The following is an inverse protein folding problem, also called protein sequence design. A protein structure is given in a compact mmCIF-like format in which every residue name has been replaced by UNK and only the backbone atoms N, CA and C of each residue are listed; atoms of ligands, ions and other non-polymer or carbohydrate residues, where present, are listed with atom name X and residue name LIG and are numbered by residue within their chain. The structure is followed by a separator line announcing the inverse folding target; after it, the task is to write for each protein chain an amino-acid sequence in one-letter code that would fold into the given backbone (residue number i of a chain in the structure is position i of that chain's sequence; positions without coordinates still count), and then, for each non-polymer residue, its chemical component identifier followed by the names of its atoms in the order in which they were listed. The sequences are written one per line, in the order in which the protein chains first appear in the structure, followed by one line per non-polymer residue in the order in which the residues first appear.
data_IF_620355572616
#
_entry.id   IF_620355572616
#
_cell.length_a   1.000
_cell.length_b   1.000
_cell.length_c   1.000
_cell.angle_alpha   90.00
_cell.angle_beta   90.00
_cell.angle_gamma   90.00
#
_symmetry.space_group_name_H-M   'P 1'
#
loop_
_entity.id
_entity.type
_entity.pdbx_description
1 polymer ?
#
# COMPACT_ATOMS: atom_id res chain seq x y z
N UNK A 1 -1.61 -4.42 20.19
CA UNK A 1 -2.83 -4.69 19.24
C UNK A 1 -2.18 -3.95 17.65
N UNK A 2 -2.29 -4.42 16.68
CA UNK A 2 -2.33 -3.71 15.60
C UNK A 2 -3.52 -3.20 15.10
N UNK A 3 -3.71 -1.82 14.86
CA UNK A 3 -5.08 -0.99 14.35
C UNK A 3 -5.20 -0.37 13.21
N UNK A 4 -5.43 -0.66 12.33
CA UNK A 4 -5.91 0.54 11.10
C UNK A 4 -6.91 1.29 11.28
N UNK A 5 -6.69 2.75 11.27
CA UNK A 5 -7.32 3.89 11.39
C UNK A 5 -7.36 4.85 10.30
N UNK A 6 -8.60 4.81 9.23
CA UNK A 6 -8.69 6.02 8.63
C UNK A 6 -8.20 7.59 8.95
N UNK A 7 -7.43 7.67 7.86
CA UNK A 7 -6.66 8.89 8.40
C UNK A 7 -7.85 10.19 8.15
N UNK A 8 -7.80 11.02 8.58
CA UNK A 8 -8.83 12.31 8.97
C UNK A 8 -8.32 13.29 9.40
N UNK A 9 -8.98 14.22 8.78
CA UNK A 9 -9.25 15.79 9.83
C UNK A 9 -9.66 15.37 11.11
N UNK A 10 -11.32 14.95 10.77
CA UNK A 10 -11.50 14.67 12.71
C UNK A 10 -10.88 13.98 14.01
N UNK A 11 -10.20 13.36 13.16
CA UNK A 11 -9.45 12.64 14.66
C UNK A 11 -7.80 13.08 14.73
N UNK A 12 -7.64 14.54 13.46
CA UNK A 12 -6.26 15.01 13.45
C UNK A 12 -5.09 13.79 13.19
N UNK A 13 -5.27 13.35 12.74
CA UNK A 13 -4.09 12.21 12.89
C UNK A 13 -3.49 12.46 11.09
N UNK A 14 -3.48 13.38 10.34
CA UNK A 14 -2.82 13.40 9.11
C UNK A 14 -1.94 14.05 9.35
N UNK A 15 -1.25 14.78 10.58
CA UNK A 15 -0.35 15.90 10.43
C UNK A 15 0.41 14.92 11.37
N UNK A 16 0.56 14.44 12.33
CA UNK A 16 1.12 13.03 12.93
C UNK A 16 1.85 11.76 11.71
N UNK A 17 0.58 11.50 10.68
CA UNK A 17 1.10 10.86 9.56
C UNK A 17 2.11 11.12 8.62
N UNK A 18 1.85 12.48 8.72
CA UNK A 18 2.93 13.58 7.24
C UNK A 18 4.17 13.39 8.13
N UNK A 19 4.33 13.54 9.34
CA UNK A 19 5.81 13.63 10.24
C UNK A 19 6.54 11.94 10.45
N UNK A 20 5.80 11.22 10.28
CA UNK A 20 6.45 9.62 10.17
C UNK A 20 7.75 9.54 9.07
N UNK A 21 9.15 8.95 9.64
CA UNK A 21 9.72 9.48 9.16
C UNK A 21 10.50 7.61 8.71
N UNK A 22 11.17 7.76 7.60
CA UNK A 22 11.54 6.13 7.20
C UNK A 22 13.05 6.10 7.68
N UNK A 23 13.89 5.04 7.90
CA UNK A 23 15.21 5.38 7.66
C UNK A 23 16.16 5.57 6.68
N UNK A 24 17.05 6.20 7.07
CA UNK A 24 17.87 6.52 5.72
C UNK A 24 18.19 6.01 4.60
N UNK A 25 18.56 5.18 4.49
CA UNK A 25 17.95 3.76 3.93
C UNK A 25 16.86 3.29 3.05
N UNK A 26 16.20 3.99 3.59
CA UNK A 26 14.96 3.48 3.07
C UNK A 26 13.70 5.11 1.90
N UNK A 27 14.17 5.92 1.98
CA UNK A 27 14.05 6.81 1.72
C UNK A 27 13.76 6.94 0.00
N UNK A 28 14.31 6.62 -0.65
CA UNK A 28 13.84 6.12 -1.67
C UNK A 28 13.07 5.05 -2.31
N UNK A 29 12.63 4.53 -1.04
CA UNK A 29 11.69 2.92 -1.91
C UNK A 29 10.27 3.61 -1.67
N UNK A 30 10.08 4.58 -1.07
CA UNK A 30 8.72 4.73 -0.88
C UNK A 30 8.46 6.67 -0.85
N UNK A 31 7.72 6.92 -1.26
CA UNK A 31 6.86 8.23 -1.66
C UNK A 31 6.63 8.98 -0.16
N UNK A 32 7.29 9.88 0.04
CA UNK A 32 6.41 10.84 1.29
C UNK A 32 5.04 10.86 1.47
N UNK A 33 4.59 10.48 2.76
CA UNK A 33 2.80 10.37 3.12
C UNK A 33 2.28 11.36 2.40
N UNK A 34 2.50 13.01 2.64
CA UNK A 34 2.09 13.93 2.32
C UNK A 34 1.61 13.41 0.61
N UNK A 35 2.79 13.12 -0.10
CA UNK A 35 2.42 13.43 -1.46
C UNK A 35 2.07 11.88 -2.02
N UNK A 36 2.14 10.63 -1.08
CA UNK A 36 1.05 9.30 -1.63
C UNK A 36 -0.63 10.52 -0.81
N UNK A 37 -1.09 10.43 0.33
CA UNK A 37 -2.04 11.30 0.38
C UNK A 37 -2.38 12.25 -0.84
N UNK A 38 -1.83 12.93 -1.73
CA UNK A 38 -2.26 13.87 -2.99
C UNK A 38 -2.55 12.83 -4.02
N UNK A 39 -1.60 11.77 -4.22
CA UNK A 39 -2.37 10.57 -4.70
C UNK A 39 -3.55 10.24 -4.98
N UNK A 40 -4.08 9.91 -3.66
CA UNK A 40 -5.08 9.15 -3.03
C UNK A 40 -6.48 10.57 -3.33
N UNK A 41 -6.23 11.49 -3.02
CA UNK A 41 -7.00 12.60 -3.80
C UNK A 41 -7.17 12.51 -5.18
N UNK A 42 -6.18 12.34 -6.02
CA UNK A 42 -6.52 12.33 -7.33
C UNK A 42 -7.27 11.25 -8.08
N UNK A 43 -6.75 9.62 -7.21
CA UNK A 43 -7.20 8.29 -7.99
C UNK A 43 -9.11 8.41 -7.48
N UNK A 44 -9.09 9.31 -5.78
CA UNK A 44 -10.66 9.24 -5.58
C UNK A 44 -11.07 10.45 -6.48
N UNK A 45 -10.64 10.85 -7.48
CA UNK A 45 -11.46 12.29 -7.98
C UNK A 45 -11.87 11.78 -9.79
N UNK A 46 -12.65 12.45 -10.53
CA UNK A 46 -13.37 11.69 -11.41
C UNK A 46 -12.01 11.74 -12.60
N UNK A 47 -10.40 12.40 -12.48
CA UNK A 47 -9.24 11.92 -12.76
C UNK A 47 -8.73 10.60 -12.70
N UNK A 48 -9.49 9.83 -11.92
CA UNK A 48 -9.27 8.50 -11.37
C UNK A 48 -9.63 7.68 -12.22
N UNK A 49 -10.31 8.24 -12.81
CA UNK A 49 -11.37 7.20 -14.13
C UNK A 49 -12.59 5.78 -13.36
N UNK A 50 -12.95 6.44 -12.01
CA UNK A 50 -13.25 5.01 -11.22
C UNK A 50 -12.55 4.41 -10.17
N UNK A 51 -11.15 4.64 -10.56
CA UNK A 51 -10.39 4.26 -9.17
C UNK A 51 -10.70 4.80 -8.15
N UNK A 52 -10.21 3.84 -7.37
CA UNK A 52 -10.49 3.98 -5.35
C UNK A 52 -8.95 4.24 -4.67
N UNK A 53 -8.68 4.70 -3.96
CA UNK A 53 -7.34 4.45 -2.95
C UNK A 53 -7.76 4.88 -1.69
N UNK A 54 -7.56 3.81 -0.99
CA UNK A 54 -7.98 3.69 0.48
C UNK A 54 -6.37 3.59 1.10
N UNK A 55 -6.47 4.84 2.15
CA UNK A 55 -5.49 5.14 3.33
C UNK A 55 -5.47 5.02 4.64
N UNK A 56 -4.65 4.40 5.44
CA UNK A 56 -4.64 4.00 6.84
C UNK A 56 -3.42 4.30 7.82
N UNK A 57 -3.64 5.27 8.93
CA UNK A 57 -2.46 5.61 9.80
C UNK A 57 -2.37 3.85 10.37
N UNK A 58 -1.65 3.36 11.07
CA UNK A 58 -1.19 1.85 11.43
C UNK A 58 -1.40 2.38 12.98
N UNK A 59 -1.57 1.91 13.54
CA UNK A 59 -1.65 2.29 15.44
C UNK A 59 -0.95 0.75 15.84
N UNK A 60 0.06 1.20 17.01
CA UNK A 60 0.07 -0.03 17.87
C UNK A 60 0.01 0.49 19.73
N UNK A 61 -0.54 0.08 20.16
CA UNK A 61 -1.14 0.45 21.24
C UNK A 61 -1.26 1.81 21.84
N UNK A 62 -2.58 2.26 20.85
CA UNK A 62 -2.94 3.55 20.48
C UNK A 62 -1.37 5.05 19.92
N UNK A 63 -0.43 4.75 19.22
CA UNK A 63 1.03 4.99 19.08
C UNK A 63 0.60 5.04 17.39
N UNK A 64 0.85 6.19 16.92
CA UNK A 64 0.87 5.88 15.30
C UNK A 64 2.29 5.54 15.07
N UNK A 65 2.47 4.37 13.87
CA UNK A 65 3.75 3.61 14.13
C UNK A 65 4.06 3.35 12.66
N UNK A 66 3.07 3.41 11.65
CA UNK A 66 2.68 3.87 10.04
C UNK A 66 1.87 4.38 9.07
N UNK A 67 2.37 4.11 8.22
CA UNK A 67 1.11 4.78 7.45
C UNK A 67 1.16 3.15 5.88
N UNK A 68 -0.12 2.94 5.49
CA UNK A 68 -0.36 2.02 4.51
C UNK A 68 -1.49 2.70 3.63
N UNK A 69 -1.81 2.53 2.12
CA UNK A 69 -2.51 2.79 1.08
C UNK A 69 -2.34 1.85 0.31
N UNK A 70 -3.80 0.72 -0.29
CA UNK A 70 -3.99 0.32 -1.18
C UNK A 70 -5.13 1.25 -2.29
N UNK A 71 -4.81 0.28 -3.47
CA UNK A 71 -5.80 1.13 -4.11
C UNK A 71 -6.10 0.26 -5.33
N UNK A 72 -7.68 0.24 -5.54
CA UNK A 72 -8.67 -0.21 -6.66
C UNK A 72 -8.32 0.90 -8.18
N UNK A 73 -7.81 0.02 -9.15
CA UNK A 73 -7.68 0.63 -10.08
C UNK A 73 -8.34 0.08 -11.33
N UNK A 74 -8.65 1.40 -12.14
CA UNK A 74 -9.08 0.59 -13.69
C UNK A 74 -7.76 0.84 -13.93
N UNK A 75 -7.50 0.04 -15.27
CA UNK A 75 -6.66 0.14 -16.11
C UNK A 75 -5.98 1.36 -16.76
N UNK A 76 -6.85 2.23 -17.25
CA UNK A 76 -6.79 3.89 -17.53
C UNK A 76 -6.14 4.68 -16.70
N UNK A 77 -5.54 4.10 -15.45
CA UNK A 77 -5.09 5.27 -14.10
C UNK A 77 -4.20 4.47 -13.77
N UNK A 78 -3.88 3.09 -13.91
CA UNK A 78 -2.62 2.20 -13.60
C UNK A 78 -3.24 1.16 -13.89
N UNK A 79 -2.46 0.57 -14.68
CA UNK A 79 -2.42 -0.79 -15.11
C UNK A 79 -0.74 -1.56 -15.28
N UNK A 80 0.60 -1.15 -14.33
CA UNK A 80 1.36 -1.95 -14.05
C UNK A 80 1.71 -3.26 -14.58
N UNK A 81 0.44 -3.83 -13.93
CA UNK A 81 0.45 -5.54 -13.98
C UNK A 81 0.05 -6.14 -14.85
N UNK A 82 -0.32 -5.11 -16.58
CA UNK A 82 -0.63 -5.51 -17.62
C UNK A 82 -1.57 -6.04 -17.58
N UNK A 83 -2.74 -6.05 -16.93
CA UNK A 83 -3.87 -7.28 -16.70
C UNK A 83 -5.03 -6.14 -17.77
N UNK A 84 -5.32 -4.74 -18.06
CA UNK A 84 -6.24 -4.53 -18.86
C UNK A 84 -7.67 -4.70 -18.28
N UNK A 85 -7.84 -5.02 -16.85
CA UNK A 85 -8.49 -5.12 -15.97
C UNK A 85 -8.93 -4.27 -14.97
N UNK A 86 -9.72 -3.86 -14.32
CA UNK A 86 -9.51 -3.61 -12.69
C UNK A 86 -8.74 -4.15 -11.94
N UNK A 87 -7.94 -3.89 -10.86
CA UNK A 87 -7.22 -4.29 -10.04
C UNK A 87 -7.26 -4.04 -8.45
N UNK A 88 -6.62 -4.61 -7.83
CA UNK A 88 -6.33 -4.11 -6.62
C UNK A 88 -4.39 -4.04 -6.68
N UNK A 89 -3.81 -3.13 -6.17
CA UNK A 89 -2.53 -2.63 -6.04
C UNK A 89 -2.32 -2.09 -4.12
N UNK A 90 -1.34 -3.16 -3.66
CA UNK A 90 -0.58 -2.34 -2.22
C UNK A 90 0.32 -1.68 -2.96
N UNK A 91 0.10 0.00 -2.85
CA UNK A 91 0.31 0.89 -3.27
C UNK A 91 1.64 1.74 -2.30
N UNK A 92 1.29 1.78 -1.13
CA UNK A 92 2.55 2.63 -0.44
C UNK A 92 2.53 1.68 1.21
N UNK A 93 3.38 1.19 1.56
CA UNK A 93 3.80 0.91 3.05
C UNK A 93 4.79 1.67 3.50
N UNK A 94 5.08 2.22 4.80
CA UNK A 94 5.87 2.25 5.71
C UNK A 94 5.90 1.98 7.57
N UNK A 95 6.66 1.79 7.93
CA UNK A 95 6.80 1.95 9.39
C UNK A 95 7.86 2.91 9.35
N UNK A 96 7.17 3.94 10.80
CA UNK A 96 8.48 4.56 11.38
C UNK A 96 9.69 4.26 11.65
N UNK A 97 10.95 4.81 11.48
CA UNK A 97 12.27 4.48 11.60
C UNK A 97 12.55 3.85 13.18
N UNK A 98 11.43 4.44 14.17
CA UNK A 98 11.51 4.01 15.77
C UNK A 98 10.46 2.93 15.94
N UNK A 99 9.43 2.60 14.95
CA UNK A 99 8.91 1.48 15.71
C UNK A 99 9.34 0.26 14.39
N UNK A 100 10.53 -0.07 13.34
CA UNK A 100 10.76 -1.20 12.67
C UNK A 100 11.04 -2.12 13.69
N UNK A 101 11.06 -3.63 12.97
CA UNK A 101 11.81 -4.78 13.44
C UNK A 101 10.68 -5.31 14.40
N UNK A 102 9.65 -4.70 14.79
CA UNK A 102 8.63 -5.31 15.68
C UNK A 102 7.43 -6.32 14.82
N UNK A 103 7.62 -6.72 13.99
CA UNK A 103 6.99 -7.62 12.91
C UNK A 103 5.33 -7.32 12.28
N UNK A 104 5.40 -5.99 12.87
CA UNK A 104 3.91 -4.71 12.10
C UNK A 104 3.27 -5.59 10.78
N UNK A 105 5.20 -5.36 10.05
CA UNK A 105 4.57 -5.18 8.72
C UNK A 105 3.95 -6.57 8.05
N UNK A 106 3.87 -7.87 8.32
CA UNK A 106 3.14 -9.10 8.18
C UNK A 106 1.98 -8.71 9.00
N UNK A 107 1.31 -8.00 9.89
CA UNK A 107 0.12 -7.76 11.04
C UNK A 107 -0.78 -6.71 9.81
N UNK A 108 -0.44 -5.81 9.76
CA UNK A 108 -0.28 -4.89 8.48
C UNK A 108 -1.07 -5.90 7.41
N UNK A 109 -0.02 -5.74 6.50
CA UNK A 109 -0.20 -6.99 5.15
C UNK A 109 -1.35 -7.87 5.19
N UNK A 110 -1.19 -8.91 6.59
CA UNK A 110 -2.80 -9.94 6.64
C UNK A 110 -3.79 -9.03 6.49
N UNK A 111 -4.19 -7.68 7.28
CA UNK A 111 -5.35 -7.25 7.47
C UNK A 111 -6.11 -6.30 6.27
N UNK A 112 -4.97 -5.89 5.34
CA UNK A 112 -5.32 -5.44 4.36
C UNK A 112 -5.88 -6.61 2.67
N UNK A 113 -4.90 -7.76 3.26
CA UNK A 113 -5.54 -9.20 2.08
C UNK A 113 -7.04 -8.93 2.68
N UNK A 114 -7.31 -9.14 3.89
CA UNK A 114 -8.03 -9.91 4.53
C UNK A 114 -9.42 -8.81 4.06
N UNK A 115 -9.21 -7.19 4.29
CA UNK A 115 -9.92 -6.09 3.67
C UNK A 115 -9.56 -6.46 1.85
N UNK A 116 -9.33 -6.82 1.10
CA UNK A 116 -9.00 -6.54 -0.38
C UNK A 116 -9.63 -7.53 -0.72
N UNK A 117 -9.50 -8.39 -0.12
CA UNK A 117 -10.45 -10.11 -0.59
C UNK A 117 -12.41 -10.03 -0.14
N UNK A 118 -13.05 -8.53 0.38
CA UNK A 118 -14.04 -8.38 0.37
C UNK A 118 -14.16 -7.60 -0.30
N UNK A 119 -13.79 -7.22 -1.22
CA UNK A 119 -14.06 -6.44 -2.83
C UNK A 119 -14.30 -4.93 -2.49
N UNK A 120 -14.23 -4.05 -1.31
CA UNK A 120 -14.60 -3.18 -0.61
C UNK A 120 -14.74 -1.72 -1.70
N UNK A 121 -13.79 -1.82 -2.99
CA UNK A 121 -13.91 -0.95 -3.51
C UNK A 121 -14.40 -0.93 -5.55
N UNK A 122 -14.28 -2.51 -5.13
CA UNK A 122 -15.24 -3.44 -6.92
C UNK A 122 -14.84 -4.66 -7.01
N UNK A 123 -15.04 -5.41 -8.22
CA UNK A 123 -14.65 -6.42 -8.29
C UNK A 123 -13.16 -6.43 -9.15
N UNK A 124 -12.18 -7.25 -8.57
CA UNK A 124 -11.24 -7.75 -9.48
C UNK A 124 -10.69 -8.70 -9.10
N UNK A 125 -9.71 -9.17 -9.89
CA UNK A 125 -9.36 -11.12 -9.57
C UNK A 125 -8.22 -10.85 -8.93
N UNK A 126 -7.33 -9.50 -9.04
CA UNK A 126 -5.83 -9.36 -8.60
C UNK A 126 -5.24 -8.60 -7.46
N UNK A 127 -4.57 -8.73 -6.64
CA UNK A 127 -4.14 -7.74 -5.95
C UNK A 127 -2.76 -8.00 -5.91
N UNK A 128 -1.97 -6.96 -6.51
CA UNK A 128 -0.51 -6.79 -7.08
C UNK A 128 0.29 -6.09 -5.73
N UNK A 129 1.62 -6.19 -5.82
CA UNK A 129 2.51 -5.17 -5.46
C UNK A 129 3.64 -5.03 -6.16
N UNK A 130 4.25 -4.05 -6.36
CA UNK A 130 5.61 -4.20 -7.17
C UNK A 130 6.60 -3.38 -5.41
N UNK A 131 8.10 -3.81 -6.45
CA UNK A 131 9.21 -3.13 -4.94
C UNK A 131 10.54 -3.68 -6.02
N UNK A 132 11.68 -2.89 -5.69
CA UNK A 132 13.03 -3.11 -6.11
C UNK A 132 13.08 -4.48 -6.05
N UNK A 133 14.52 -4.55 -7.17
CA UNK A 133 14.81 -5.88 -6.71
C UNK A 133 15.94 -6.30 -5.81
N UNK A 134 16.17 -7.36 -5.35
CA UNK A 134 16.90 -7.46 -3.77
C UNK A 134 16.13 -6.64 -2.79
N UNK A 135 15.18 -5.92 -3.05
CA UNK A 135 14.75 -5.43 -1.73
C UNK A 135 14.45 -6.95 -0.59
N UNK A 136 14.45 -6.56 0.73
CA UNK A 136 14.29 -7.83 1.61
C UNK A 136 13.11 -8.16 1.98
N UNK A 137 12.16 -7.14 1.56
CA UNK A 137 10.51 -7.05 1.27
C UNK A 137 9.42 -8.19 0.97
N UNK A 138 10.77 -8.50 -0.25
CA UNK A 138 10.16 -9.49 -1.21
C UNK A 138 9.66 -11.01 0.11
N UNK A 139 10.80 -11.32 0.85
CA UNK A 139 10.12 -12.52 1.73
C UNK A 139 8.80 -12.36 2.53
N UNK A 140 8.59 -11.36 2.61
CA UNK A 140 7.18 -10.93 3.42
C UNK A 140 6.13 -10.64 2.32
N UNK A 141 6.08 -10.74 1.29
CA UNK A 141 5.42 -10.74 0.37
C UNK A 141 4.93 -12.16 -0.06
N UNK A 142 6.17 -13.14 -0.19
CA UNK A 142 5.80 -14.25 -0.67
C UNK A 142 5.42 -14.94 0.38
N UNK A 143 5.99 -15.30 1.58
CA UNK A 143 5.30 -15.92 2.69
C UNK A 143 4.05 -15.32 2.94
N UNK A 144 3.36 -14.53 2.21
CA UNK A 144 1.92 -14.05 2.62
C UNK A 144 1.21 -14.66 1.31
N UNK A 145 1.89 -15.25 0.28
CA UNK A 145 1.15 -15.57 -1.06
C UNK A 145 1.49 -14.80 -2.33
N UNK A 146 1.70 -14.21 -2.30
CA UNK A 146 2.39 -13.21 -3.22
C UNK A 146 3.55 -14.19 -4.43
N UNK A 147 3.11 -14.08 -5.54
CA UNK A 147 3.85 -14.78 -6.78
C UNK A 147 4.10 -13.86 -7.61
N UNK A 148 6.13 -13.76 -7.54
CA UNK A 148 6.32 -12.95 -9.06
C UNK A 148 5.94 -13.37 -9.99
N UNK A 149 5.52 -12.21 -10.60
CA UNK A 149 5.08 -12.53 -12.63
C UNK A 149 6.23 -12.77 -13.30
N UNK A 150 7.33 -11.99 -13.07
CA UNK A 150 8.76 -12.18 -13.88
C UNK A 150 8.14 -10.84 -14.54
N UNK A 151 7.09 -10.17 -14.78
CA UNK A 151 7.22 -8.77 -15.38
C UNK A 151 7.41 -7.13 -14.51
N UNK A 152 8.55 -6.46 -14.89
CA UNK A 152 8.95 -5.39 -14.45
C UNK A 152 8.13 -4.34 -14.57
N UNK A 153 7.75 -3.49 -13.88
CA UNK A 153 7.24 -2.27 -14.00
C UNK A 153 8.09 -1.31 -14.75
N UNK A 154 7.29 -0.24 -15.44
CA UNK A 154 7.99 0.34 -16.40
C UNK A 154 9.00 1.51 -15.41
N UNK A 155 8.78 1.23 -13.84
CA UNK A 155 9.91 2.07 -12.81
C UNK A 155 11.12 1.10 -12.49
N UNK A 156 11.08 0.02 -13.16
CA UNK A 156 12.48 -1.29 -13.06
C UNK A 156 11.56 -1.96 -11.92
N UNK A 157 10.34 -2.02 -11.02
CA UNK A 157 10.46 -2.87 -9.99
C UNK A 157 10.07 -4.60 -10.37
N UNK A 158 9.93 -5.32 -9.39
CA UNK A 158 9.48 -6.52 -10.25
C UNK A 158 8.20 -6.37 -9.34
N UNK A 159 7.12 -7.19 -10.18
CA UNK A 159 5.70 -7.32 -10.01
C UNK A 159 5.67 -8.43 -9.36
N UNK A 160 4.63 -8.80 -8.37
CA UNK A 160 4.09 -9.52 -7.38
C UNK A 160 2.55 -9.91 -7.28
N UNK A 161 2.07 -10.85 -8.11
CA UNK A 161 0.36 -11.01 -7.68
C UNK A 161 0.24 -11.83 -6.42
N UNK A 162 -1.45 -11.50 -6.27
CA UNK A 162 -2.13 -12.28 -5.74
C UNK A 162 -3.32 -13.18 -6.38
N UNK A 163 -4.14 -14.04 -6.48
CA UNK A 163 -5.44 -13.91 -6.74
C UNK A 163 -6.41 -13.66 -5.42
N UNK A 164 -7.52 -13.11 -6.04
CA UNK A 164 -8.73 -13.25 -4.35
C UNK A 164 -10.03 -13.14 -5.06
#
# INVERSE_FOLDING_TARGET
MIELRPISILSDNVKECIELELAPEQISLVSHNAESLAHAYIANSPRGFGSRAVAYAIYADDKMVGFVMYGYFMPEYDDDCNTGKPHYHFWRFMVDKNHQGKGYGRAVLTKIIEEVRTKPCGEAEIFYTSYEPDNPIQKLYHGLGFEETGQVSPGGENIAIMKI
#
